data_IF_587003028170
#
_entry.id   IF_587003028170
#
_cell.length_a   1.000
_cell.length_b   1.000
_cell.length_c   1.000
_cell.angle_alpha   90.00
_cell.angle_beta   90.00
_cell.angle_gamma   90.00
#
_symmetry.space_group_name_H-M   'P 1'
#
loop_
_entity.id
_entity.type
_entity.pdbx_description
1 polymer ?
#
# COMPACT_ATOMS: atom_id res chain seq x y z
N UNK A 1 -15.23 -19.35 -12.08
CA UNK A 1 -13.90 -19.91 -11.56
C UNK A 1 -14.06 -18.63 -10.66
N UNK A 2 -13.68 -18.87 -9.33
CA UNK A 2 -13.76 -17.89 -7.82
C UNK A 2 -12.26 -17.45 -8.12
N UNK A 3 -12.46 -16.10 -8.38
CA UNK A 3 -11.08 -15.25 -8.21
C UNK A 3 -10.38 -15.49 -6.63
N UNK A 4 -9.54 -15.85 -6.70
CA UNK A 4 -9.31 -16.18 -5.35
C UNK A 4 -8.29 -14.45 -4.88
N UNK A 5 -8.44 -14.50 -3.47
CA UNK A 5 -7.89 -13.29 -3.39
C UNK A 5 -6.37 -13.54 -2.68
N UNK A 6 -5.02 -13.06 -2.79
CA UNK A 6 -3.99 -13.14 -1.88
C UNK A 6 -3.33 -11.96 -1.68
N UNK A 7 -3.30 -12.61 0.12
CA UNK A 7 -2.11 -11.07 0.35
C UNK A 7 -0.92 -11.84 0.57
N UNK A 8 -0.01 -10.97 -0.01
CA UNK A 8 1.43 -10.86 -0.15
C UNK A 8 2.31 -9.67 1.20
N UNK A 9 3.38 -9.82 0.92
CA UNK A 9 4.44 -8.53 1.59
C UNK A 9 4.81 -7.78 0.15
N UNK A 10 4.64 -6.30 0.68
CA UNK A 10 4.77 -5.34 -0.49
C UNK A 10 6.21 -6.10 -0.98
N UNK A 11 6.24 -5.58 -2.56
CA UNK A 11 7.86 -5.71 -3.26
C UNK A 11 8.32 -3.93 -4.12
N UNK A 12 9.50 -3.50 -3.90
CA UNK A 12 9.58 -2.54 -4.67
C UNK A 12 9.08 -2.34 -6.07
N UNK A 13 9.13 -3.46 -6.95
CA UNK A 13 8.61 -3.29 -7.85
C UNK A 13 6.59 -3.33 -7.87
N UNK A 14 6.14 -3.39 -6.85
CA UNK A 14 4.62 -3.12 -6.76
C UNK A 14 4.43 -1.35 -6.39
N UNK A 15 5.59 -0.57 -6.42
CA UNK A 15 5.35 0.99 -6.05
C UNK A 15 4.45 1.84 -6.74
N UNK A 16 4.95 1.29 -8.39
CA UNK A 16 4.34 2.18 -9.69
C UNK A 16 3.18 1.92 -9.41
N UNK A 17 2.56 0.58 -9.54
CA UNK A 17 1.00 0.33 -9.24
C UNK A 17 0.31 0.63 -8.24
N UNK A 18 1.01 0.85 -7.33
CA UNK A 18 0.15 2.07 -5.93
C UNK A 18 0.12 2.96 -6.08
N UNK A 19 1.17 3.94 -6.85
CA UNK A 19 0.73 5.10 -6.98
C UNK A 19 -0.17 5.04 -7.97
N UNK A 20 -0.02 3.95 -9.14
CA UNK A 20 -1.41 4.80 -10.01
C UNK A 20 -2.78 4.13 -9.21
N UNK A 21 -2.56 3.47 -8.19
CA UNK A 21 -4.04 2.54 -7.64
C UNK A 21 -4.12 4.32 -6.76
N UNK A 22 -3.74 4.80 -5.91
CA UNK A 22 -4.09 6.15 -5.55
C UNK A 22 -4.27 6.96 -6.03
N UNK A 23 -3.68 7.43 -7.18
CA UNK A 23 -4.29 8.72 -7.99
C UNK A 23 -5.23 8.37 -9.02
N UNK A 24 -6.17 7.11 -8.71
CA UNK A 24 -7.17 7.29 -9.54
C UNK A 24 -8.21 7.21 -8.28
N UNK A 25 -7.94 7.92 -6.93
CA UNK A 25 -9.09 8.74 -5.91
C UNK A 25 -8.63 9.99 -5.67
N UNK A 26 -8.04 10.24 -6.72
CA UNK A 26 -7.07 12.01 -6.36
C UNK A 26 -8.22 12.72 -7.73
N UNK A 27 -8.82 13.74 -7.17
CA UNK A 27 -8.88 14.32 -5.93
C UNK A 27 -9.93 14.39 -5.53
N UNK A 28 -10.67 13.46 -5.13
CA UNK A 28 -12.07 13.27 -4.90
C UNK A 28 -11.58 12.82 -2.98
N UNK A 29 -10.84 11.69 -2.72
CA UNK A 29 -10.37 11.02 -1.44
C UNK A 29 -9.12 11.71 -1.10
N UNK A 30 -8.17 12.08 -1.85
CA UNK A 30 -6.94 12.88 -1.26
C UNK A 30 -6.50 13.71 -2.15
N UNK A 31 -5.50 14.35 -1.86
CA UNK A 31 -4.99 15.70 -2.40
C UNK A 31 -3.45 15.61 -3.25
N UNK A 32 -3.52 15.95 -3.77
CA UNK A 32 -2.19 15.83 -5.41
C UNK A 32 -1.22 15.46 -4.23
N UNK A 33 -1.04 15.96 -3.04
CA UNK A 33 0.40 15.85 -2.62
C UNK A 33 0.80 14.64 -1.79
N UNK A 34 -0.42 14.27 -1.46
CA UNK A 34 -0.48 13.05 -0.83
C UNK A 34 0.19 11.83 -1.95
N UNK A 35 0.69 12.09 -2.73
CA UNK A 35 0.86 11.25 -3.65
C UNK A 35 2.31 10.86 -3.51
N UNK A 36 2.82 12.33 -3.37
CA UNK A 36 4.25 12.20 -2.89
C UNK A 36 4.83 12.01 -1.70
N UNK A 37 3.75 12.52 -0.83
CA UNK A 37 3.59 11.72 0.59
C UNK A 37 4.27 10.01 0.89
N UNK A 38 2.83 9.63 -0.09
CA UNK A 38 2.82 7.87 0.06
C UNK A 38 4.03 7.75 -0.82
N UNK A 39 4.31 7.41 -2.03
CA UNK A 39 6.16 7.71 -2.29
C UNK A 39 7.09 7.52 -1.59
N UNK A 40 7.13 8.60 -0.85
CA UNK A 40 8.14 8.62 0.53
C UNK A 40 8.09 7.68 1.22
N UNK A 41 6.52 7.30 2.22
CA UNK A 41 6.33 6.68 2.82
C UNK A 41 6.75 4.90 2.41
N UNK A 42 6.47 4.52 1.07
CA UNK A 42 6.75 3.01 0.16
C UNK A 42 8.26 2.98 0.47
N UNK A 43 9.29 3.92 0.37
CA UNK A 43 10.75 3.96 0.36
C UNK A 43 11.30 3.93 1.73
N UNK A 44 11.00 4.90 2.47
CA UNK A 44 11.28 5.11 3.85
C UNK A 44 11.11 4.67 4.80
N UNK A 45 9.51 4.47 5.33
CA UNK A 45 8.44 4.37 6.47
C UNK A 45 7.97 3.48 6.57
N UNK A 46 7.90 1.90 5.58
CA UNK A 46 7.33 1.22 6.03
C UNK A 46 8.25 0.10 6.99
N UNK A 47 6.92 -0.20 8.06
CA UNK A 47 7.69 -1.71 8.76
C UNK A 47 6.69 -2.93 8.20
N UNK A 48 5.28 -3.10 7.89
CA UNK A 48 4.65 -3.82 7.59
C UNK A 48 3.75 -3.72 6.57
N UNK A 49 4.15 -3.72 5.61
CA UNK A 49 3.27 -3.51 4.04
C UNK A 49 2.84 -4.81 3.32
N UNK A 50 1.70 -4.49 2.69
CA UNK A 50 1.27 -5.51 2.12
C UNK A 50 0.58 -5.07 0.78
N UNK A 51 0.37 -5.80 -0.21
CA UNK A 51 -0.48 -6.20 -0.86
C UNK A 51 -1.61 -7.10 -1.36
N UNK A 52 -2.71 -6.80 -1.99
CA UNK A 52 -4.13 -7.49 -2.16
C UNK A 52 -3.71 -8.01 -3.75
N UNK A 53 -4.00 -9.10 -4.41
CA UNK A 53 -3.46 -9.38 -5.48
C UNK A 53 -4.66 -10.70 -6.06
N UNK A 54 -5.98 -10.05 -7.11
CA UNK A 54 -6.42 -11.60 -8.03
C UNK A 54 -5.64 -11.55 -9.28
N UNK A 55 -5.75 -12.85 -9.82
CA UNK A 55 -5.21 -13.39 -11.28
C UNK A 55 -3.10 -12.80 -11.24
N UNK A 56 -2.65 -12.67 -10.38
CA UNK A 56 -0.97 -11.81 -9.95
C UNK A 56 -1.39 -10.37 -10.39
N UNK A 57 -2.31 -9.63 -10.45
CA UNK A 57 -2.68 -8.31 -10.44
C UNK A 57 -3.51 -7.32 -9.00
N UNK A 58 -2.12 -6.50 -8.34
CA UNK A 58 -2.52 -5.59 -7.31
C UNK A 58 -3.93 -5.00 -7.88
N UNK A 59 -4.74 -5.31 -6.70
CA UNK A 59 -5.84 -4.65 -6.38
C UNK A 59 -6.25 -3.44 -5.26
N UNK A 60 -5.24 -3.66 -4.36
CA UNK A 60 -4.84 -2.69 -3.14
C UNK A 60 -3.83 -2.98 -2.50
N UNK A 61 -3.23 -2.24 -1.30
CA UNK A 61 -2.24 -2.54 -0.59
C UNK A 61 -2.73 -1.71 1.11
N UNK A 62 -2.38 -2.28 1.89
CA UNK A 62 -2.17 -1.84 3.73
C UNK A 62 -0.86 -1.83 4.56
N UNK A 63 -0.76 -1.13 5.38
CA UNK A 63 0.30 -1.03 6.15
C UNK A 63 0.08 -0.90 7.57
N UNK A 64 1.02 -1.32 8.03
CA UNK A 64 1.08 -1.76 9.49
C UNK A 64 2.08 -0.78 9.99
N UNK A 65 2.26 0.22 10.93
CA UNK A 65 3.97 0.49 11.70
C UNK A 65 3.64 -0.15 13.02
N UNK A 66 4.92 0.05 13.92
CA UNK A 66 4.58 -0.44 15.37
C UNK A 66 5.53 0.65 16.46
N UNK A 67 4.98 0.66 17.48
CA UNK A 67 5.05 1.31 18.76
C UNK A 67 5.39 0.41 19.54
N UNK A 68 6.14 1.11 20.94
CA UNK A 68 6.07 0.11 22.39
C UNK A 68 6.55 -1.61 21.48
N UNK A 69 7.80 -1.67 21.18
CA UNK A 69 8.26 -2.65 20.63
C UNK A 69 7.43 -3.72 20.39
N UNK A 70 6.66 -3.05 19.08
CA UNK A 70 5.63 -4.28 18.41
C UNK A 70 4.38 -4.81 18.96
N UNK A 71 4.32 -4.01 20.20
CA UNK A 71 3.20 -4.38 20.91
C UNK A 71 1.65 -3.65 20.41
N UNK A 72 2.04 -2.15 20.04
CA UNK A 72 0.77 -1.46 18.84
C UNK A 72 0.95 -1.01 17.85
N UNK A 73 -0.36 -1.46 17.12
CA UNK A 73 -0.10 -0.82 15.23
C UNK A 73 -0.56 0.63 15.59
N UNK A 74 0.67 1.40 14.51
CA UNK A 74 0.06 2.84 14.45
C UNK A 74 -0.57 2.71 13.14
N UNK A 75 -1.49 3.18 12.25
CA UNK A 75 -1.97 3.73 11.01
C UNK A 75 -1.89 4.88 10.62
#
# INVERSE_FOLDING_TARGET
>A
MTEHLKIREYKPGDKVLLLEILKLNVPEYFAQSEVDEFDDYLENKIEKYFVAEIDAKVIGAGGINFENNYRTGII
#
